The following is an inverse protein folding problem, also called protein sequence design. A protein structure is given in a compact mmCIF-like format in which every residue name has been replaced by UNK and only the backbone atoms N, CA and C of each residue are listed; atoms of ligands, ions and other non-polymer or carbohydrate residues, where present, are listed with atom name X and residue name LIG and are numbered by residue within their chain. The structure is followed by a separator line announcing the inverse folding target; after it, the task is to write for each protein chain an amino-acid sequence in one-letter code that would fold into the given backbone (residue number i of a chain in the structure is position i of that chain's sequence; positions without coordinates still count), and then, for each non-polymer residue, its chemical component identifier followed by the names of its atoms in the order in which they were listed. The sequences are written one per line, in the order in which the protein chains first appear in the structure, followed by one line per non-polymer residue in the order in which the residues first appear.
data_IF_511819825430
#
_entry.id   IF_511819825430
#
_cell.length_a   1.000
_cell.length_b   1.000
_cell.length_c   1.000
_cell.angle_alpha   90.00
_cell.angle_beta   90.00
_cell.angle_gamma   90.00
#
_symmetry.space_group_name_H-M   'P 1'
#
loop_
_entity.id
_entity.type
_entity.pdbx_description
1 polymer ?
#
# COMPACT_ATOMS: atom_id res chain seq x y z
N UNK A 1 7.33 7.79 -5.84
CA UNK A 1 6.78 6.48 -5.03
C UNK A 1 5.58 5.98 -6.41
N UNK A 2 6.19 4.80 -7.14
CA UNK A 2 5.69 4.17 -8.37
C UNK A 2 4.42 3.13 -7.74
N UNK A 3 3.31 2.67 -7.93
CA UNK A 3 2.42 1.61 -7.23
C UNK A 3 1.82 0.64 -7.83
N UNK A 4 1.38 -0.19 -7.34
CA UNK A 4 1.01 -1.35 -7.95
C UNK A 4 -0.44 -2.03 -7.61
N UNK A 5 -1.67 -2.30 -7.63
CA UNK A 5 -2.61 -2.99 -7.04
C UNK A 5 -2.77 -4.29 -8.14
N UNK A 6 -2.73 -4.86 -7.19
CA UNK A 6 -3.69 -6.11 -7.83
C UNK A 6 -4.43 -6.74 -6.78
N UNK A 7 -5.64 -7.30 -7.43
CA UNK A 7 -7.14 -7.94 -6.89
C UNK A 7 -7.24 -9.51 -7.46
N UNK A 8 -7.01 -10.10 -6.25
CA UNK A 8 -7.46 -11.82 -6.82
C UNK A 8 -8.31 -12.34 -5.60
N UNK A 9 -9.07 -13.08 -6.40
CA UNK A 9 -8.89 -13.48 -7.97
C UNK A 9 -9.42 -12.58 -8.67
N UNK A 10 -8.96 -12.29 -10.10
CA UNK A 10 -9.36 -11.26 -10.95
C UNK A 10 -11.56 -11.29 -11.30
N UNK A 11 -12.05 -12.01 -10.94
CA UNK A 11 -13.20 -12.88 -11.77
C UNK A 11 -13.71 -13.45 -10.09
N UNK A 12 -14.61 -12.65 -9.14
CA UNK A 12 -15.20 -12.41 -8.85
C UNK A 12 -16.67 -11.90 -8.37
N UNK A 13 -17.93 -12.02 -7.53
CA UNK A 13 -19.14 -11.42 -7.55
C UNK A 13 -19.07 -10.55 -6.10
N UNK A 14 -20.40 -9.66 -5.94
CA UNK A 14 -20.86 -9.36 -4.96
C UNK A 14 -21.14 -10.18 -3.69
N UNK A 15 -20.37 -9.47 -3.12
CA UNK A 15 -20.63 -10.77 -1.36
C UNK A 15 -19.46 -11.90 -1.41
N UNK A 16 -18.64 -12.07 -2.67
CA UNK A 16 -17.58 -12.47 -2.36
C UNK A 16 -15.98 -11.85 -1.48
N UNK A 17 -15.41 -12.58 -0.85
CA UNK A 17 -13.75 -11.72 -0.50
C UNK A 17 -12.77 -12.08 -1.18
N UNK A 18 -11.91 -10.70 -2.09
CA UNK A 18 -10.64 -11.08 -2.62
C UNK A 18 -9.68 -10.63 -1.77
N UNK A 19 -8.92 -11.04 -2.42
CA UNK A 19 -7.16 -10.25 -1.87
C UNK A 19 -6.95 -9.55 -2.84
N UNK A 20 -6.58 -8.26 -1.90
CA UNK A 20 -6.14 -6.73 -2.23
C UNK A 20 -4.64 -6.55 -2.38
N UNK A 21 -3.87 -7.16 -3.15
CA UNK A 21 -2.39 -6.86 -3.02
C UNK A 21 -1.86 -5.22 -3.27
N UNK A 22 -1.53 -4.72 -2.74
CA UNK A 22 -0.68 -3.09 -3.26
C UNK A 22 0.69 -3.16 -2.72
N UNK A 23 1.52 -3.17 -3.89
CA UNK A 23 3.48 -2.77 -3.71
C UNK A 23 3.12 -1.53 -3.95
N UNK A 24 3.99 -1.00 -3.07
CA UNK A 24 5.08 0.53 -3.25
C UNK A 24 6.54 0.30 -3.64
N UNK A 25 6.89 0.73 -4.51
CA UNK A 25 8.49 1.03 -4.64
C UNK A 25 8.93 1.81 -3.97
N UNK A 26 9.66 1.34 -2.83
CA UNK A 26 10.10 2.19 -1.72
C UNK A 26 11.24 2.11 -1.54
N UNK A 27 12.20 2.66 -0.84
CA UNK A 27 13.61 2.19 -0.58
C UNK A 27 13.81 1.61 1.25
N UNK A 28 12.56 1.92 1.79
CA UNK A 28 12.45 2.00 3.33
C UNK A 28 14.18 1.86 3.91
N UNK A 29 13.96 2.59 3.85
CA UNK A 29 15.61 2.69 4.94
C UNK A 29 15.43 3.09 6.45
N UNK A 30 16.38 1.93 6.71
CA UNK A 30 16.07 2.06 8.82
C UNK A 30 16.53 3.20 9.03
N UNK A 31 17.51 3.97 8.94
CA UNK A 31 18.02 4.99 9.69
C UNK A 31 19.51 4.16 9.71
N UNK A 32 19.64 2.84 9.75
CA UNK A 32 21.02 2.15 10.43
C UNK A 32 21.97 1.83 9.56
N UNK A 33 21.57 1.96 7.90
CA UNK A 33 23.05 1.45 7.29
C UNK A 33 23.64 2.89 7.23
N UNK A 34 25.19 2.15 7.28
CA UNK A 34 26.34 3.22 6.90
C UNK A 34 26.58 3.40 5.21
N UNK A 35 26.25 4.58 4.76
CA UNK A 35 26.87 5.05 3.69
C UNK A 35 28.68 4.70 3.68
N UNK A 36 29.28 4.21 2.34
CA UNK A 36 30.39 3.59 2.24
C UNK A 36 31.38 4.33 1.51
N UNK A 37 31.23 5.41 1.58
CA UNK A 37 32.19 6.80 1.04
C UNK A 37 32.01 7.98 1.94
N UNK A 38 31.37 8.19 2.66
CA UNK A 38 31.05 9.10 4.06
C UNK A 38 31.18 8.21 5.25
N UNK A 39 30.76 6.91 5.53
CA UNK A 39 30.77 6.57 7.19
C UNK A 39 29.26 6.54 7.51
N UNK A 40 28.73 7.84 7.80
CA UNK A 40 27.68 8.20 8.32
C UNK A 40 26.64 7.63 7.71
N UNK A 41 25.48 7.67 8.83
CA UNK A 41 24.17 7.10 9.61
C UNK A 41 23.37 7.46 7.87
N UNK A 42 22.77 6.97 7.20
CA UNK A 42 21.76 6.88 6.28
C UNK A 42 20.55 7.48 7.09
N UNK A 43 19.67 8.84 6.79
CA UNK A 43 18.84 8.92 7.54
C UNK A 43 17.44 8.15 7.13
N UNK A 44 16.60 7.33 7.77
CA UNK A 44 15.33 6.74 8.32
C UNK A 44 14.60 7.15 6.86
N UNK A 45 13.68 6.60 6.45
CA UNK A 45 12.99 6.54 5.12
C UNK A 45 12.07 5.92 4.62
N UNK A 46 11.15 5.73 4.90
CA UNK A 46 10.05 4.71 5.52
C UNK A 46 8.50 4.88 5.14
N UNK A 47 7.69 4.60 4.46
CA UNK A 47 6.68 4.68 4.34
C UNK A 47 5.81 4.38 6.21
N UNK A 48 5.32 5.33 6.43
CA UNK A 48 4.39 5.40 7.92
C UNK A 48 3.30 4.96 7.91
N UNK A 49 2.54 5.45 6.85
CA UNK A 49 1.14 5.09 6.49
C UNK A 49 0.30 5.01 5.55
N UNK A 50 -0.64 3.40 5.73
CA UNK A 50 -1.46 3.16 4.30
C UNK A 50 -2.64 2.93 4.45
N UNK A 51 -3.63 3.74 3.91
CA UNK A 51 -4.87 3.50 3.92
C UNK A 51 -5.44 3.07 2.50
N UNK A 52 -6.22 1.94 3.00
CA UNK A 52 -7.45 1.55 2.13
C UNK A 52 -8.74 1.96 1.85
N UNK A 53 -9.43 2.75 0.70
CA UNK A 53 -10.49 3.26 0.65
C UNK A 53 -12.02 2.57 -0.03
N UNK A 54 -12.72 2.56 -0.36
CA UNK A 54 -13.96 1.89 -1.18
C UNK A 54 -14.71 2.91 -1.07
N UNK A 55 -14.88 3.66 -2.30
CA UNK A 55 -16.26 4.62 -2.44
C UNK A 55 -15.42 6.02 -1.56
N UNK A 56 -14.70 6.51 -1.55
CA UNK A 56 -14.29 7.42 -0.32
C UNK A 56 -14.34 7.21 1.54
N UNK A 57 -14.98 5.62 2.08
CA UNK A 57 -15.09 5.15 3.13
C UNK A 57 -13.86 4.40 3.19
N UNK A 58 -13.42 4.94 4.47
CA UNK A 58 -12.15 3.68 5.18
C UNK A 58 -12.15 2.31 5.16
N UNK A 59 -11.88 1.40 4.43
CA UNK A 59 -11.87 0.38 4.81
C UNK A 59 -10.85 -0.09 5.88
N UNK A 60 -9.40 -0.09 6.38
CA UNK A 60 -8.38 -0.28 6.84
C UNK A 60 -7.39 1.00 6.80
N UNK A 61 -6.68 1.35 7.83
CA UNK A 61 -5.04 1.98 7.51
C UNK A 61 -4.45 1.01 8.63
N UNK A 62 -3.65 0.93 8.09
CA UNK A 62 -1.82 0.27 8.85
C UNK A 62 -0.99 1.33 9.08
N UNK A 63 -0.53 1.28 10.06
CA UNK A 63 0.63 2.08 10.74
C UNK A 63 1.85 1.65 10.38
N UNK A 64 2.47 1.88 9.92
CA UNK A 64 4.03 1.09 9.84
C UNK A 64 5.38 1.70 9.89
N UNK A 65 6.36 0.96 10.21
CA UNK A 65 7.59 1.37 10.79
C UNK A 65 8.54 0.77 9.42
N UNK A 66 9.78 1.71 9.88
CA UNK A 66 11.08 1.28 9.20
C UNK A 66 11.48 -0.24 9.03
N UNK A 67 11.01 -1.09 9.91
CA UNK A 67 11.73 -2.52 9.83
C UNK A 67 11.11 -3.42 9.21
N UNK A 68 10.52 -2.60 7.83
CA UNK A 68 9.90 -3.18 6.31
C UNK A 68 10.74 -2.85 5.47
N UNK A 69 10.61 -4.67 4.17
CA UNK A 69 11.43 -4.42 3.58
C UNK A 69 11.40 -3.51 2.20
N UNK A 70 12.32 -3.70 2.07
CA UNK A 70 12.20 -2.63 0.26
C UNK A 70 11.09 -2.93 -0.44
N UNK A 71 10.23 -2.21 -1.19
CA UNK A 71 9.36 -2.40 -2.09
C UNK A 71 8.01 -3.11 -1.00
N UNK A 72 7.58 -2.81 0.01
CA UNK A 72 6.63 -3.20 0.76
C UNK A 72 5.80 -3.61 -0.11
N UNK A 73 4.78 -4.85 0.09
CA UNK A 73 3.91 -5.18 -0.56
C UNK A 73 2.81 -5.40 1.43
N UNK A 74 2.03 -4.96 1.37
CA UNK A 74 0.53 -5.15 1.75
C UNK A 74 -0.65 -5.94 1.13
N UNK A 75 -0.86 -6.70 1.89
CA UNK A 75 -2.41 -7.48 1.62
C UNK A 75 -3.12 -7.18 2.67
N UNK A 76 -4.91 -7.20 1.86
CA UNK A 76 -5.96 -7.16 2.50
C UNK A 76 -6.65 -8.08 1.81
N UNK A 77 -7.84 -8.73 3.21
CA UNK A 77 -9.18 -9.55 2.72
C UNK A 77 -10.04 -8.12 2.28
N UNK A 78 -11.02 -8.30 1.25
CA UNK A 78 -11.99 -7.29 1.25
C UNK A 78 -13.23 -8.19 0.76
N UNK A 79 -14.16 -8.22 1.90
CA UNK A 79 -15.32 -8.63 1.14
C UNK A 79 -16.08 -7.44 -0.20
N UNK A 80 -16.06 -7.61 -1.28
CA UNK A 80 -16.54 -6.86 -2.04
C UNK A 80 -17.91 -6.46 -1.84
N UNK A 81 -18.52 -4.82 -1.69
CA UNK A 81 -20.18 -5.07 -1.87
C UNK A 81 -20.68 -4.59 -3.05
N UNK A 82 -19.96 -4.44 -3.68
CA UNK A 82 -20.68 -4.31 -5.49
C UNK A 82 -19.25 -3.14 -5.89
N UNK A 83 -19.81 -2.75 -7.47
CA UNK A 83 -19.20 -1.75 -8.17
C UNK A 83 -18.41 -0.74 -7.64
N UNK A 84 -17.14 -0.45 -7.72
CA UNK A 84 -17.24 0.60 -6.78
C UNK A 84 -15.61 1.11 -7.43
N UNK A 85 -14.86 2.32 -6.61
CA UNK A 85 -13.45 2.31 -6.38
C UNK A 85 -12.72 2.26 -5.80
N UNK A 86 -11.65 1.17 -5.49
CA UNK A 86 -10.92 1.37 -4.58
C UNK A 86 -9.44 2.57 -4.51
N UNK A 87 -9.26 3.09 -3.50
CA UNK A 87 -8.56 4.35 -3.29
C UNK A 87 -7.28 3.35 -2.28
N UNK A 88 -5.95 3.72 -2.77
CA UNK A 88 -5.14 3.42 -1.72
C UNK A 88 -3.99 4.56 -1.05
N UNK A 89 -3.59 4.92 -0.23
CA UNK A 89 -2.89 6.47 -0.38
C UNK A 89 -1.66 5.78 0.73
N UNK A 90 -0.43 6.10 -0.18
CA UNK A 90 0.54 5.93 0.80
C UNK A 90 1.25 6.71 1.68
N UNK A 91 1.44 7.60 2.59
CA UNK A 91 2.68 8.23 3.33
C UNK A 91 3.63 7.60 3.44
N UNK A 92 4.94 8.76 3.28
CA UNK A 92 5.82 8.41 4.07
C UNK A 92 6.75 8.98 4.94
N UNK A 93 7.22 9.36 5.78
CA UNK A 93 7.88 10.39 7.00
C UNK A 93 8.54 11.14 6.41
N UNK A 94 8.87 11.54 5.38
CA UNK A 94 9.11 12.46 4.45
C UNK A 94 8.21 13.74 3.83
N UNK A 95 7.02 13.17 4.37
CA UNK A 95 5.91 13.71 3.85
C UNK A 95 5.48 13.86 2.40
N UNK A 96 6.36 13.21 2.05
CA UNK A 96 5.38 12.29 0.44
C UNK A 96 4.67 11.47 0.21
N UNK A 97 3.61 11.38 -0.60
CA UNK A 97 2.47 10.62 -0.60
C UNK A 97 1.77 10.41 -2.17
N UNK A 98 1.05 9.39 -2.00
CA UNK A 98 1.17 8.55 -3.34
C UNK A 98 -0.32 8.61 -3.09
N UNK A 99 -1.54 8.61 -4.29
CA UNK A 99 -2.48 7.91 -4.12
C UNK A 99 -2.66 7.09 -6.00
N UNK A 100 -3.45 5.98 -5.44
CA UNK A 100 -3.42 4.74 -6.36
C UNK A 100 -4.91 4.24 -6.66
N UNK A 101 -5.56 4.20 -7.65
CA UNK A 101 -7.07 3.72 -7.59
C UNK A 101 -6.88 2.86 -8.17
N UNK A 102 -8.36 1.49 -8.44
CA UNK A 102 -8.52 0.48 -9.01
C UNK A 102 -9.98 0.59 -9.23
N UNK A 103 -10.47 0.04 -10.09
CA UNK A 103 -11.96 -0.01 -10.17
C UNK A 103 -12.34 -1.61 -9.48
N UNK A 104 -13.36 -1.81 -8.79
CA UNK A 104 -13.56 -2.79 -8.19
C UNK A 104 -14.97 -3.52 -9.26
N UNK A 105 -14.88 -4.61 -9.55
CA UNK A 105 -16.18 -4.72 -10.80
C UNK A 105 -16.32 -6.46 -10.94
N UNK A 106 -17.25 -6.44 -9.85
CA UNK A 106 -17.71 -7.60 -9.81
C UNK A 106 -18.49 -8.46 -10.74
N UNK A 107 -18.44 -9.51 -11.34
CA UNK A 107 -18.90 -10.45 -12.03
C UNK A 107 -20.60 -10.89 -11.75
N UNK A 108 -21.96 -10.12 -12.18
CA UNK A 108 -22.96 -10.31 -12.00
C UNK A 108 -23.43 -10.80 -13.26
#
# INVERSE_FOLDING_TARGET
MKTLIKIKPKDYKAGEIVKIDFMAMHPMETGMRKDKDSGQLIPAHYIDEVKFMFNDQLITKMVIWESLSVNPLMSISFKVPGEGTLKVIAKDNKGQSVESTAKITPKG
#
